data_IF_247951390818
#
_entry.id   IF_247951390818
#
_cell.length_a   1.000
_cell.length_b   1.000
_cell.length_c   1.000
_cell.angle_alpha   90.00
_cell.angle_beta   90.00
_cell.angle_gamma   90.00
#
_symmetry.space_group_name_H-M   'P 1'
#
loop_
_entity.id
_entity.type
_entity.pdbx_description
1 polymer ?
#
# COMPACT_ATOMS: atom_id res chain seq x y z
N UNK A 1 -22.01 -28.47 9.24
CA UNK A 1 -20.74 -29.13 9.70
C UNK A 1 -20.36 -27.87 11.04
N UNK A 2 -20.05 -28.44 12.17
CA UNK A 2 -20.12 -27.39 13.20
C UNK A 2 -18.18 -26.34 13.41
N UNK A 3 -18.29 -25.31 13.60
CA UNK A 3 -17.42 -24.60 13.82
C UNK A 3 -16.33 -24.49 14.93
N UNK A 4 -15.33 -25.49 15.11
CA UNK A 4 -14.13 -25.06 15.88
C UNK A 4 -13.13 -25.88 15.55
N UNK A 5 -12.02 -24.97 15.32
CA UNK A 5 -10.70 -25.45 15.17
C UNK A 5 -9.92 -25.38 14.08
N UNK A 6 -9.56 -23.67 13.77
CA UNK A 6 -8.73 -23.53 13.01
C UNK A 6 -7.97 -22.54 13.92
N UNK A 7 -6.32 -23.32 14.08
CA UNK A 7 -5.58 -22.74 14.94
C UNK A 7 -4.64 -21.64 13.83
N UNK A 8 -4.57 -20.45 14.39
CA UNK A 8 -3.90 -19.04 14.19
C UNK A 8 -2.85 -19.49 13.03
N UNK A 9 -3.06 -18.38 11.62
CA UNK A 9 -2.05 -17.91 10.96
C UNK A 9 -2.61 -17.65 9.97
N UNK A 10 -2.70 -16.41 9.68
CA UNK A 10 -2.93 -15.79 8.67
C UNK A 10 -4.07 -16.39 7.42
N UNK A 11 -4.81 -16.54 7.40
CA UNK A 11 -6.24 -16.56 6.08
C UNK A 11 -6.37 -15.60 6.00
N UNK A 12 -7.11 -14.89 5.00
CA UNK A 12 -7.69 -14.26 4.52
C UNK A 12 -8.73 -13.14 5.18
N UNK A 13 -8.31 -13.03 6.58
CA UNK A 13 -9.50 -12.96 7.67
C UNK A 13 -9.13 -11.30 8.23
N UNK A 14 -10.41 -10.69 8.05
CA UNK A 14 -10.24 -8.83 8.21
C UNK A 14 -9.17 -8.75 9.63
N UNK A 15 -8.14 -7.99 9.52
CA UNK A 15 -7.52 -7.89 10.39
C UNK A 15 -7.75 -6.64 11.47
N UNK A 16 -8.35 -7.85 12.48
CA UNK A 16 -8.97 -7.13 13.82
C UNK A 16 -8.14 -5.88 14.50
N UNK A 17 -8.25 -4.88 14.20
CA UNK A 17 -7.34 -3.84 15.13
C UNK A 17 -8.23 -3.86 16.42
N UNK A 18 -7.61 -3.43 17.86
CA UNK A 18 -8.08 -4.05 18.87
C UNK A 18 -8.56 -2.79 19.09
N UNK A 19 -9.20 -1.95 18.32
CA UNK A 19 -9.72 -0.65 17.86
C UNK A 19 -11.16 -0.48 18.65
N UNK A 20 -11.95 0.71 19.71
CA UNK A 20 -12.93 1.15 19.03
C UNK A 20 -13.31 2.39 18.30
N UNK A 21 -13.84 2.19 17.14
CA UNK A 21 -14.61 3.16 16.63
C UNK A 21 -15.77 3.82 16.96
N UNK A 22 -15.63 5.35 17.04
CA UNK A 22 -17.09 5.84 17.49
C UNK A 22 -18.08 6.10 16.17
N UNK A 23 -17.94 5.75 14.94
CA UNK A 23 -18.33 5.86 13.89
C UNK A 23 -17.86 5.03 12.62
N UNK A 24 -18.56 4.61 11.79
CA UNK A 24 -18.44 3.89 10.98
C UNK A 24 -17.90 4.95 9.93
N UNK A 25 -17.86 6.41 9.51
CA UNK A 25 -17.00 7.09 9.15
C UNK A 25 -15.33 7.47 9.51
N UNK A 26 -15.30 6.86 10.90
CA UNK A 26 -13.85 6.79 11.27
C UNK A 26 -13.03 6.09 10.96
N UNK A 27 -14.01 4.64 11.26
CA UNK A 27 -13.26 3.07 10.96
C UNK A 27 -13.02 3.38 9.04
N UNK A 28 -13.73 3.69 7.74
CA UNK A 28 -13.66 3.96 6.58
C UNK A 28 -12.04 4.68 6.61
N UNK A 29 -12.75 6.27 7.34
CA UNK A 29 -10.96 6.88 6.93
C UNK A 29 -9.81 6.21 7.32
N UNK A 30 -10.14 5.25 9.04
CA UNK A 30 -8.59 4.50 9.11
C UNK A 30 -7.99 3.54 8.15
N UNK A 31 -8.83 3.02 7.86
CA UNK A 31 -8.41 2.15 6.37
C UNK A 31 -8.23 2.54 5.58
N UNK A 32 -8.48 3.61 4.93
CA UNK A 32 -8.43 4.39 3.96
C UNK A 32 -7.07 4.99 3.72
N UNK A 33 -6.96 5.66 5.24
CA UNK A 33 -5.21 6.09 5.49
C UNK A 33 -3.99 5.21 5.06
N UNK A 34 -4.70 3.94 6.23
CA UNK A 34 -3.94 3.22 6.50
C UNK A 34 -3.05 2.11 4.69
N UNK A 35 -4.29 1.79 4.05
CA UNK A 35 -3.93 1.86 2.68
C UNK A 35 -3.03 2.61 2.21
N UNK A 36 -3.47 3.60 2.14
CA UNK A 36 -3.01 4.84 1.35
C UNK A 36 -1.55 4.86 1.66
N UNK A 37 -0.93 4.92 3.24
CA UNK A 37 0.69 4.97 3.66
C UNK A 37 1.10 3.27 3.43
N UNK A 38 0.46 2.56 2.96
CA UNK A 38 0.75 1.24 2.71
C UNK A 38 1.90 0.56 1.49
N UNK A 39 2.76 1.50 1.33
CA UNK A 39 4.13 1.55 0.66
C UNK A 39 5.33 1.29 1.08
N UNK A 40 6.49 1.52 0.21
CA UNK A 40 7.99 2.09 1.21
C UNK A 40 8.47 0.84 1.48
N UNK A 41 8.23 -0.65 0.16
CA UNK A 41 8.60 -1.71 0.51
C UNK A 41 10.63 -1.50 0.16
N UNK A 42 10.94 -0.98 -0.39
CA UNK A 42 12.55 -0.05 -0.82
C UNK A 42 12.99 0.35 0.58
N UNK A 43 12.29 0.35 1.89
CA UNK A 43 12.86 0.73 2.25
C UNK A 43 13.26 -0.27 3.93
N UNK A 44 12.63 -0.98 3.26
CA UNK A 44 12.38 -2.21 4.68
C UNK A 44 13.27 -2.82 5.29
N UNK A 45 14.93 -2.46 4.68
CA UNK A 45 16.11 -2.67 5.36
C UNK A 45 16.59 -1.66 5.90
N UNK A 46 15.85 -0.49 6.12
CA UNK A 46 16.61 0.55 6.97
C UNK A 46 15.42 0.60 8.15
N UNK A 47 14.52 0.16 8.27
CA UNK A 47 13.66 -0.29 9.35
C UNK A 47 14.11 -1.48 10.25
N UNK A 48 14.54 -1.19 11.39
CA UNK A 48 15.03 -2.06 12.44
C UNK A 48 14.10 -3.09 12.71
N UNK A 49 13.45 -3.14 13.94
CA UNK A 49 12.59 -4.54 14.36
C UNK A 49 11.13 -4.83 14.17
N UNK A 50 10.88 -3.67 12.84
CA UNK A 50 9.46 -3.87 12.34
C UNK A 50 9.55 -3.43 10.91
N UNK A 51 8.59 -4.18 10.35
CA UNK A 51 8.65 -4.24 8.99
C UNK A 51 7.66 -2.62 8.37
N UNK A 52 7.98 -2.85 6.84
CA UNK A 52 6.91 -1.58 6.69
C UNK A 52 5.58 -1.36 6.78
N UNK A 53 4.87 -2.20 6.96
CA UNK A 53 3.82 -2.61 7.41
C UNK A 53 3.43 -1.89 8.37
N UNK A 54 4.30 -2.89 9.93
CA UNK A 54 4.56 -3.11 11.02
C UNK A 54 4.62 -1.08 11.65
N UNK A 55 5.08 -0.59 10.44
CA UNK A 55 5.81 1.23 11.29
C UNK A 55 4.74 1.94 10.92
N UNK A 56 3.61 1.81 9.47
CA UNK A 56 3.08 2.00 9.26
C UNK A 56 1.61 1.94 10.07
N UNK A 57 1.11 0.91 10.65
CA UNK A 57 0.14 0.59 11.99
C UNK A 57 0.47 0.84 12.63
N UNK A 58 1.81 1.08 13.35
CA UNK A 58 2.56 1.81 14.69
C UNK A 58 1.77 3.64 14.58
N UNK A 59 2.06 3.63 13.67
CA UNK A 59 1.69 5.51 13.54
C UNK A 59 0.67 5.54 13.59
N UNK A 60 -0.60 4.58 12.79
CA UNK A 60 -1.96 4.40 12.24
C UNK A 60 -2.40 4.42 14.05
N UNK A 61 -2.13 4.08 14.50
CA UNK A 61 -2.73 3.46 16.14
C UNK A 61 -2.58 4.45 17.04
N UNK A 62 -1.09 5.22 16.88
CA UNK A 62 -1.07 6.77 17.98
C UNK A 62 -1.41 7.52 17.63
N UNK A 63 -1.83 7.91 16.28
CA UNK A 63 -2.86 8.67 15.66
C UNK A 63 -4.21 8.48 16.33
N UNK A 64 -4.59 7.48 16.24
CA UNK A 64 -6.23 7.22 16.49
C UNK A 64 -6.14 7.16 18.63
N UNK A 65 -5.48 6.40 18.92
CA UNK A 65 -4.92 6.82 20.25
C UNK A 65 -5.01 8.22 21.03
N UNK A 66 -4.27 9.21 20.03
CA UNK A 66 -4.14 10.82 20.12
C UNK A 66 -5.23 11.25 19.96
N UNK A 67 -6.73 10.57 19.38
CA UNK A 67 -7.94 11.41 19.23
C UNK A 67 -7.77 12.06 17.85
N UNK A 68 -6.51 12.01 17.75
CA UNK A 68 -6.54 12.99 15.97
C UNK A 68 -7.41 12.20 14.97
N UNK A 69 -8.73 13.41 14.44
CA UNK A 69 -9.35 12.68 13.39
C UNK A 69 -8.26 12.48 12.17
N UNK A 70 -8.56 11.40 10.91
CA UNK A 70 -8.12 11.19 10.07
C UNK A 70 -8.89 11.97 8.81
N UNK A 71 -8.48 13.66 9.00
CA UNK A 71 -8.98 14.11 7.78
C UNK A 71 -8.39 14.67 7.22
N UNK A 72 -8.74 15.47 6.03
CA UNK A 72 -8.07 16.42 5.38
C UNK A 72 -7.41 17.76 5.85
N UNK A 73 -7.51 18.15 7.12
CA UNK A 73 -7.08 19.20 8.00
C UNK A 73 -5.78 18.38 8.53
N UNK A 74 -5.88 16.93 9.00
CA UNK A 74 -4.95 16.52 9.66
C UNK A 74 -3.63 16.53 8.54
N UNK A 75 -3.96 15.23 7.61
CA UNK A 75 -2.96 15.23 6.37
C UNK A 75 -2.39 16.56 6.08
N UNK A 76 -2.34 17.31 5.78
CA UNK A 76 -1.89 18.39 4.91
C UNK A 76 -1.23 19.32 6.25
N UNK A 77 -1.21 19.37 7.55
CA UNK A 77 -1.15 19.93 8.59
C UNK A 77 0.02 19.33 9.22
N UNK A 78 0.48 18.16 8.75
CA UNK A 78 1.82 17.09 9.14
C UNK A 78 3.05 17.66 8.93
N UNK A 79 4.00 18.07 9.88
CA UNK A 79 5.00 18.05 9.23
C UNK A 79 6.23 16.91 9.38
N UNK A 80 7.31 17.02 8.71
CA UNK A 80 8.47 15.82 8.75
C UNK A 80 8.59 15.24 10.16
N UNK A 81 8.86 15.86 11.33
CA UNK A 81 8.92 16.17 12.60
C UNK A 81 7.82 15.05 13.02
N UNK A 82 6.44 15.52 13.03
CA UNK A 82 5.23 15.42 13.33
C UNK A 82 5.16 13.40 12.98
N UNK A 83 5.39 13.10 11.24
CA UNK A 83 5.81 11.82 10.70
C UNK A 83 7.05 11.24 11.30
N UNK A 84 8.31 11.61 11.97
CA UNK A 84 9.34 11.13 12.85
C UNK A 84 8.86 10.69 13.80
N UNK A 85 8.01 11.42 14.53
CA UNK A 85 7.34 11.03 16.05
C UNK A 85 6.55 9.77 15.74
N UNK A 86 5.10 10.47 14.62
CA UNK A 86 4.36 9.52 14.99
C UNK A 86 4.47 8.18 14.15
N UNK A 87 5.42 7.68 13.18
CA UNK A 87 5.60 6.55 12.78
C UNK A 87 7.03 5.76 13.88
N UNK A 88 7.44 6.45 14.26
CA UNK A 88 8.57 6.54 14.73
C UNK A 88 9.97 5.64 14.23
N UNK A 89 9.91 6.76 13.23
CA UNK A 89 11.19 6.56 12.35
C UNK A 89 12.04 8.26 12.83
N UNK A 90 13.55 7.92 13.09
CA UNK A 90 14.51 8.93 12.85
C UNK A 90 14.67 9.54 11.37
N UNK A 91 14.53 10.51 11.69
CA UNK A 91 14.22 11.64 10.73
C UNK A 91 15.80 12.36 10.14
N UNK A 92 16.07 12.38 11.41
CA UNK A 92 17.15 13.48 11.42
C UNK A 92 18.66 13.12 12.38
N UNK A 93 19.49 13.13 12.30
CA UNK A 93 20.96 12.36 13.29
C UNK A 93 22.06 13.83 13.22
N UNK A 94 22.62 13.92 14.65
CA UNK A 94 23.75 14.38 14.39
C UNK A 94 24.53 13.89 13.88
N UNK A 95 25.05 15.09 13.14
CA UNK A 95 26.70 14.63 12.01
C UNK A 95 27.81 15.88 12.46
N UNK A 96 28.92 15.17 12.77
CA UNK A 96 30.33 16.14 13.07
C UNK A 96 30.31 16.95 11.65
N UNK A 97 30.32 18.11 11.73
CA UNK A 97 30.41 18.68 10.54
C UNK A 97 32.19 18.49 9.94
N UNK A 98 33.35 18.43 10.79
CA UNK A 98 34.74 17.73 10.51
C UNK A 98 34.86 16.99 11.74
N UNK A 99 35.46 15.33 11.25
CA UNK A 99 35.68 14.44 12.36
C UNK A 99 36.09 15.46 13.60
N UNK A 100 37.47 16.54 13.51
CA UNK A 100 38.00 16.64 14.50
C UNK A 100 37.81 18.18 15.32
N UNK A 101 36.53 18.41 14.79
CA UNK A 101 35.77 19.18 15.42
C UNK A 101 35.01 19.23 16.66
N UNK A 102 34.52 19.53 17.45
CA UNK A 102 33.07 19.46 18.97
C UNK A 102 31.65 20.25 17.91
N UNK A 103 32.01 20.57 16.52
CA UNK A 103 30.99 20.92 16.04
C UNK A 103 29.88 20.14 15.22
N UNK A 104 28.98 20.48 15.34
CA UNK A 104 27.81 19.50 14.63
C UNK A 104 26.86 20.04 14.48
N UNK A 105 26.03 19.27 12.98
CA UNK A 105 25.25 19.54 12.35
C UNK A 105 23.84 18.45 12.44
N UNK A 106 23.11 19.12 12.03
CA UNK A 106 21.96 17.88 11.70
C UNK A 106 21.86 17.60 9.90
N UNK A 107 21.99 16.20 10.13
CA UNK A 107 21.48 15.65 8.61
C UNK A 107 20.33 14.93 8.71
N UNK A 108 19.97 14.35 7.44
CA UNK A 108 19.02 13.51 7.21
C UNK A 108 19.66 11.92 7.45
N UNK A 109 18.79 11.09 7.69
CA UNK A 109 19.28 10.09 7.95
C UNK A 109 18.50 8.77 6.85
N UNK A 110 19.06 7.96 6.24
CA UNK A 110 18.83 6.85 5.15
C UNK A 110 17.26 6.99 5.25
N UNK A 111 16.69 6.63 5.94
CA UNK A 111 15.13 6.81 6.42
C UNK A 111 14.46 7.76 5.97
N UNK A 112 14.83 9.01 6.29
CA UNK A 112 14.30 10.08 6.13
C UNK A 112 13.43 10.47 4.59
N UNK A 113 13.88 9.44 3.42
CA UNK A 113 13.41 9.74 2.35
C UNK A 113 11.94 8.80 2.53
N UNK A 114 11.86 7.57 3.56
CA UNK A 114 10.31 7.23 3.43
C UNK A 114 9.35 8.35 4.46
N UNK A 115 10.43 8.84 5.40
CA UNK A 115 9.16 10.03 5.63
C UNK A 115 8.74 11.32 5.38
N UNK A 116 9.65 11.21 4.01
CA UNK A 116 9.44 12.21 3.14
C UNK A 116 8.19 12.04 2.17
N UNK A 117 8.15 11.07 1.65
CA UNK A 117 6.99 10.48 0.82
C UNK A 117 5.86 10.15 1.78
N UNK A 118 5.78 9.55 3.28
CA UNK A 118 4.66 9.68 3.62
C UNK A 118 4.08 10.86 3.99
N UNK A 119 4.89 12.09 4.25
CA UNK A 119 4.55 13.31 4.54
C UNK A 119 3.93 14.06 3.15
N UNK A 120 4.37 13.51 1.71
CA UNK A 120 4.22 13.62 0.67
C UNK A 120 2.43 13.66 0.13
N UNK A 121 2.40 12.03 0.66
CA UNK A 121 1.18 11.65 0.32
C UNK A 121 0.05 12.07 1.26
N UNK A 122 0.44 12.34 2.72
CA UNK A 122 -0.77 13.09 3.22
C UNK A 122 -1.40 13.97 2.65
N UNK A 123 0.04 15.26 2.58
CA UNK A 123 -0.21 16.52 2.43
C UNK A 123 -1.06 16.72 0.71
N UNK A 124 -0.51 15.83 0.03
CA UNK A 124 -1.37 15.88 -1.34
C UNK A 124 -3.06 15.02 -1.44
N UNK A 125 -2.66 14.15 -0.44
CA UNK A 125 -4.32 14.08 -0.26
C UNK A 125 -4.91 15.02 0.35
N UNK A 126 -4.70 15.41 1.61
CA UNK A 126 -5.08 16.24 2.05
C UNK A 126 -5.76 17.72 1.66
N UNK A 127 -4.51 17.83 0.62
CA UNK A 127 -5.08 19.17 -0.26
C UNK A 127 -5.82 18.95 -1.07
N UNK A 128 -6.11 17.60 -2.00
CA UNK A 128 -6.82 17.24 -2.60
C UNK A 128 -8.57 17.07 -2.07
N UNK A 129 -8.61 16.56 -0.76
CA UNK A 129 -9.60 16.32 0.11
C UNK A 129 -10.46 17.78 -0.22
N UNK A 130 -9.14 18.52 0.35
CA UNK A 130 -9.93 20.14 0.45
C UNK A 130 -10.56 20.96 -0.79
N UNK A 131 -10.07 20.50 -2.03
CA UNK A 131 -10.35 20.94 -3.83
C UNK A 131 -11.19 20.49 -3.90
N UNK A 132 -11.95 19.54 -3.42
CA UNK A 132 -13.31 18.24 -3.90
C UNK A 132 -14.03 18.83 -2.94
N UNK A 133 -13.61 19.79 -1.77
CA UNK A 133 -14.55 20.48 -0.68
C UNK A 133 -15.16 18.52 -0.25
N UNK A 134 -14.46 17.83 0.70
CA UNK A 134 -14.51 17.04 1.69
C UNK A 134 -13.61 16.76 2.95
N UNK A 135 -14.61 16.84 3.89
CA UNK A 135 -13.59 16.91 4.96
C UNK A 135 -13.00 15.54 4.99
N UNK A 136 -12.90 14.35 4.53
CA UNK A 136 -12.21 13.28 4.71
C UNK A 136 -12.66 12.44 3.46
N UNK A 137 -12.16 10.91 3.70
CA UNK A 137 -12.60 9.76 2.52
C UNK A 137 -13.95 9.27 2.74
N UNK A 138 -14.46 9.36 3.87
CA UNK A 138 -16.12 8.69 3.92
C UNK A 138 -16.62 9.99 3.54
N UNK A 139 -16.72 11.44 3.45
CA UNK A 139 -17.48 12.24 2.64
C UNK A 139 -16.90 11.91 1.22
N UNK A 140 -15.63 11.96 0.71
CA UNK A 140 -15.16 11.57 -0.54
C UNK A 140 -16.21 10.58 -1.11
N UNK A 141 -15.82 9.47 -0.61
CA UNK A 141 -16.64 8.62 -1.36
C UNK A 141 -18.33 8.42 -1.75
N UNK A 142 -18.64 9.26 -0.47
CA UNK A 142 -20.17 9.50 -0.70
C UNK A 142 -20.70 10.86 -2.13
N UNK A 143 -19.65 11.58 -2.33
CA UNK A 143 -19.66 12.31 -3.31
C UNK A 143 -19.74 11.97 -4.60
N UNK A 144 -18.71 11.21 -4.35
CA UNK A 144 -18.37 10.28 -6.09
C UNK A 144 -19.21 9.06 -6.67
N UNK A 145 -19.53 8.64 -5.57
CA UNK A 145 -19.90 7.01 -6.06
C UNK A 145 -21.26 6.61 -5.95
N UNK A 146 -21.74 6.19 -6.87
CA UNK A 146 -23.34 5.58 -6.44
C UNK A 146 -23.38 4.64 -5.91
N UNK A 147 -24.97 4.91 -4.75
CA UNK A 147 -24.79 4.24 -4.02
C UNK A 147 -25.80 3.13 -4.71
N UNK A 148 -26.39 2.81 -5.00
CA UNK A 148 -27.92 2.70 -6.12
C UNK A 148 -26.59 1.07 -7.04
N UNK A 149 -25.46 1.50 -7.49
CA UNK A 149 -24.65 0.97 -8.03
C UNK A 149 -23.18 1.03 -8.00
N UNK A 150 -22.93 0.06 -6.56
CA UNK A 150 -21.68 -0.06 -6.11
C UNK A 150 -20.58 -0.90 -6.82
N UNK A 151 -19.75 -0.52 -7.40
CA UNK A 151 -18.61 -1.29 -8.57
C UNK A 151 -17.49 -0.68 -8.33
N UNK A 152 -16.12 -1.69 -8.25
CA UNK A 152 -15.56 -1.64 -7.96
C UNK A 152 -14.03 -0.84 -8.58
N UNK A 153 -15.05 -1.27 -10.31
CA UNK A 153 -14.09 -0.59 -11.10
C UNK A 153 -14.10 1.28 -10.67
N UNK A 154 -15.51 1.63 -10.76
CA UNK A 154 -16.00 3.11 -10.91
C UNK A 154 -15.25 3.91 -9.64
N UNK A 155 -15.42 2.68 -7.96
CA UNK A 155 -14.32 3.41 -7.48
C UNK A 155 -13.16 3.37 -7.56
N UNK A 156 -12.47 2.13 -8.29
CA UNK A 156 -10.72 2.42 -8.33
C UNK A 156 -10.42 3.78 -9.36
N UNK A 157 -11.79 4.30 -10.48
CA UNK A 157 -11.31 5.20 -11.32
C UNK A 157 -11.40 6.87 -10.46
N UNK A 158 -12.51 6.59 -9.72
CA UNK A 158 -12.85 7.82 -8.98
C UNK A 158 -11.45 8.32 -7.88
N UNK A 159 -10.94 6.96 -7.55
CA UNK A 159 -9.31 7.11 -6.68
C UNK A 159 -8.32 7.55 -7.60
N UNK A 160 -8.19 6.85 -8.87
CA UNK A 160 -7.21 7.08 -10.05
C UNK A 160 -7.54 8.92 -10.34
N UNK A 161 -8.48 8.86 -10.76
CA UNK A 161 -8.62 10.11 -10.97
C UNK A 161 -8.65 11.46 -10.11
N UNK A 162 -8.90 11.20 -8.90
CA UNK A 162 -8.83 12.53 -8.29
C UNK A 162 -7.99 12.65 -7.16
N UNK A 163 -7.33 11.48 -6.39
CA UNK A 163 -6.33 11.14 -5.45
C UNK A 163 -4.56 10.50 -6.25
N UNK A 164 -3.73 11.80 -6.90
CA UNK A 164 -2.70 11.04 -7.04
C UNK A 164 -1.41 9.68 -6.59
N UNK A 165 -1.45 9.24 -5.10
CA UNK A 165 -1.53 8.32 -4.45
C UNK A 165 -1.82 7.07 -4.61
N UNK A 166 -2.81 6.98 -5.44
CA UNK A 166 -3.78 5.69 -5.88
C UNK A 166 -3.51 5.84 -7.51
N UNK A 167 -2.69 7.07 -7.99
CA UNK A 167 -2.47 6.40 -9.19
C UNK A 167 -1.04 5.87 -9.91
N UNK A 168 -1.26 4.43 -9.85
CA UNK A 168 0.06 4.30 -10.52
C UNK A 168 -0.15 4.01 -11.76
N UNK A 169 0.15 4.50 -12.37
CA UNK A 169 0.23 4.72 -14.01
C UNK A 169 1.89 5.04 -14.23
N UNK A 170 2.08 4.60 -15.86
CA UNK A 170 3.09 5.27 -16.21
C UNK A 170 3.29 4.46 -17.75
N UNK A 171 4.00 6.22 -17.99
CA UNK A 171 4.09 6.04 -19.62
C UNK A 171 5.42 5.33 -20.13
N UNK A 172 5.11 4.95 -21.13
CA UNK A 172 6.35 4.15 -21.86
C UNK A 172 5.76 4.20 -23.70
N UNK A 173 7.23 5.44 -23.88
CA UNK A 173 6.70 5.40 -25.54
C UNK A 173 5.69 6.17 -25.77
N UNK A 174 4.78 6.04 -26.57
CA UNK A 174 3.02 6.63 -26.90
C UNK A 174 1.85 5.97 -26.06
N UNK A 175 2.71 4.69 -24.91
CA UNK A 175 1.59 3.58 -24.01
C UNK A 175 1.27 4.51 -22.72
N UNK A 176 0.51 4.61 -22.12
CA UNK A 176 0.02 4.71 -20.66
C UNK A 176 -0.31 3.69 -20.22
N UNK A 177 -0.10 2.86 -19.59
CA UNK A 177 -0.08 1.60 -18.79
C UNK A 177 -0.72 1.63 -17.35
N UNK A 178 -1.91 1.29 -16.50
CA UNK A 178 -2.34 1.32 -15.28
C UNK A 178 -2.00 0.18 -14.66
N UNK A 179 -1.64 0.14 -13.50
CA UNK A 179 -1.36 -1.25 -12.46
C UNK A 179 -2.54 -1.19 -11.56
N UNK A 180 -2.81 0.08 -10.77
CA UNK A 180 -3.83 0.32 -10.03
C UNK A 180 -3.68 -0.38 -8.70
N UNK A 181 -2.43 -0.92 -8.13
CA UNK A 181 -2.46 -1.86 -7.20
C UNK A 181 -3.32 -1.78 -5.94
N UNK A 182 -3.09 -0.15 -5.26
CA UNK A 182 -3.41 0.13 -4.07
C UNK A 182 -4.99 0.62 -4.31
N UNK A 183 -5.36 1.11 -5.37
CA UNK A 183 -6.67 1.07 -5.24
C UNK A 183 -7.39 0.44 -5.61
N UNK A 184 -6.82 -0.87 -5.83
CA UNK A 184 -7.55 -2.00 -6.53
C UNK A 184 -7.67 -2.90 -4.53
N UNK A 185 -6.55 -2.94 -4.03
CA UNK A 185 -6.47 -3.31 -2.48
C UNK A 185 -7.46 -2.89 -1.53
N UNK A 186 -7.42 -1.19 -1.93
CA UNK A 186 -8.37 -0.93 -1.08
C UNK A 186 -10.10 -0.95 -1.60
N UNK A 187 -9.79 -1.01 -2.64
CA UNK A 187 -11.29 -1.85 -2.95
C UNK A 187 -11.78 -2.75 -2.31
N UNK A 188 -10.97 -4.28 -2.64
CA UNK A 188 -11.49 -5.05 -1.87
C UNK A 188 -11.06 -5.12 -0.33
N UNK A 189 -10.30 -4.58 -0.16
CA UNK A 189 -10.44 -4.20 1.89
C UNK A 189 -11.77 -3.80 2.52
N UNK A 190 -12.37 -2.77 1.31
CA UNK A 190 -13.25 -1.74 2.17
C UNK A 190 -14.97 -2.84 1.38
N UNK A 191 -14.41 -3.29 0.30
CA UNK A 191 -15.79 -4.26 0.32
C UNK A 191 -16.09 -5.70 1.75
N UNK A 192 -14.88 -6.34 1.88
CA UNK A 192 -15.03 -7.07 2.54
C UNK A 192 -15.03 -6.69 3.74
N UNK A 193 -15.02 -5.61 4.14
CA UNK A 193 -14.89 -5.25 5.75
C UNK A 193 -16.29 -4.40 5.76
N UNK A 194 -16.79 -4.01 4.74
CA UNK A 194 -18.26 -3.02 4.77
C UNK A 194 -19.03 -3.19 4.27
N UNK A 195 -19.12 -3.90 2.76
CA UNK A 195 -20.34 -4.70 1.95
C UNK A 195 -21.96 -4.56 3.35
N UNK A 196 -21.63 -5.69 3.89
CA UNK A 196 -22.69 -5.90 4.97
C UNK A 196 -23.46 -4.66 5.33
N UNK A 197 -22.39 -3.40 5.95
CA UNK A 197 -22.54 -2.46 6.82
C UNK A 197 -22.99 -1.11 6.00
N UNK A 198 -22.69 -1.15 4.80
CA UNK A 198 -22.39 0.25 3.81
C UNK A 198 -22.33 -0.09 2.40
N UNK A 199 -24.01 -0.01 2.11
CA UNK A 199 -24.26 -0.68 0.50
C UNK A 199 -23.24 0.22 -0.23
N UNK A 200 -22.70 1.16 0.20
CA UNK A 200 -21.82 2.12 -0.93
C UNK A 200 -20.36 1.07 -1.21
N UNK A 201 -20.05 0.01 -0.55
CA UNK A 201 -18.73 -0.62 -0.97
C UNK A 201 -19.43 -2.13 -1.10
N UNK A 202 -20.78 -2.28 -1.60
CA UNK A 202 -21.27 -3.42 -1.81
C UNK A 202 -21.01 -3.61 -3.08
N UNK A 203 -19.57 -3.59 -3.59
CA UNK A 203 -19.33 -3.71 -5.16
C UNK A 203 -19.80 -4.73 -5.73
N UNK A 204 -20.42 -4.99 -6.86
CA UNK A 204 -21.18 -6.27 -7.63
C UNK A 204 -20.27 -6.45 -8.52
N UNK A 205 -18.65 -6.58 -8.95
CA UNK A 205 -17.84 -6.77 -9.84
C UNK A 205 -16.70 -7.35 -9.52
N UNK A 206 -16.79 -7.19 -7.85
CA UNK A 206 -15.37 -8.14 -7.32
C UNK A 206 -14.89 -8.89 -8.07
N UNK A 207 -15.45 -9.69 -8.55
CA UNK A 207 -14.99 -11.03 -9.37
C UNK A 207 -13.73 -10.33 -10.58
N UNK A 208 -14.27 -9.42 -11.27
CA UNK A 208 -13.55 -8.69 -12.14
C UNK A 208 -12.26 -7.79 -11.54
N UNK A 209 -11.69 -7.88 -10.21
CA UNK A 209 -10.90 -7.19 -10.16
C UNK A 209 -9.88 -8.03 -10.31
N UNK A 210 -8.79 -7.39 -11.30
CA UNK A 210 -7.51 -8.29 -11.10
C UNK A 210 -6.68 -7.77 -10.24
N UNK A 211 -5.59 -8.70 -9.93
CA UNK A 211 -4.73 -9.03 -8.75
C UNK A 211 -4.07 -7.52 -8.42
N UNK A 212 -4.19 -7.24 -7.35
CA UNK A 212 -3.10 -5.88 -6.94
C UNK A 212 -1.48 -6.59 -7.22
N UNK A 213 -0.80 -5.72 -7.62
CA UNK A 213 0.30 -6.37 -7.46
C UNK A 213 1.25 -5.80 -7.01
N UNK A 214 2.21 -6.45 -6.00
CA UNK A 214 3.04 -5.65 -5.00
C UNK A 214 4.77 -6.35 -5.40
N UNK A 215 5.69 -6.36 -4.52
CA UNK A 215 6.88 -6.49 -5.26
C UNK A 215 7.02 -7.76 -4.79
N UNK A 216 6.00 -8.72 -3.34
CA UNK A 216 6.56 -10.18 -3.47
C UNK A 216 5.78 -10.95 -4.09
N UNK A 217 4.78 -10.67 -4.56
CA UNK A 217 4.09 -11.17 -6.14
C UNK A 217 4.71 -11.64 -6.54
N UNK A 218 5.59 -10.85 -7.73
CA UNK A 218 7.07 -11.76 -8.27
C UNK A 218 8.10 -12.21 -7.89
N UNK A 219 8.43 -11.93 -6.94
CA UNK A 219 9.18 -12.38 -6.44
C UNK A 219 9.05 -14.12 -5.98
N UNK A 220 8.26 -14.02 -5.61
CA UNK A 220 7.39 -15.83 -5.39
C UNK A 220 7.08 -16.32 -7.02
N UNK A 221 6.44 -15.87 -7.73
CA UNK A 221 6.23 -16.17 -8.91
C UNK A 221 7.78 -16.52 -9.81
N UNK A 222 8.77 -15.82 -9.49
CA UNK A 222 9.72 -16.22 -9.92
C UNK A 222 10.59 -17.66 -8.92
N UNK A 223 10.56 -17.51 -7.58
CA UNK A 223 11.01 -18.47 -6.84
C UNK A 223 10.74 -20.02 -7.52
N UNK A 224 8.94 -19.65 -7.67
CA UNK A 224 8.45 -21.09 -8.07
C UNK A 224 8.53 -21.46 -9.61
N UNK A 225 9.70 -20.51 -10.31
CA UNK A 225 9.54 -20.78 -12.00
C UNK A 225 8.57 -20.58 -12.71
N UNK A 226 7.83 -19.68 -12.02
CA UNK A 226 7.06 -19.01 -13.17
C UNK A 226 7.33 -18.04 -13.87
N UNK A 227 8.11 -16.71 -13.49
CA UNK A 227 8.43 -15.82 -14.02
C UNK A 227 10.01 -16.54 -14.27
N UNK A 228 10.95 -16.05 -15.61
CA UNK A 228 11.90 -16.02 -15.58
C UNK A 228 12.25 -14.82 -15.92
N UNK A 229 13.61 -13.96 -15.18
CA UNK A 229 14.30 -13.21 -15.57
C UNK A 229 15.70 -13.28 -16.57
N UNK A 230 16.12 -12.18 -17.34
CA UNK A 230 16.86 -11.82 -18.20
C UNK A 230 18.42 -11.85 -16.60
N UNK A 231 19.44 -12.06 -17.34
CA UNK A 231 20.63 -12.61 -16.48
C UNK A 231 20.89 -10.82 -15.92
N UNK A 232 20.53 -9.73 -16.29
CA UNK A 232 21.02 -8.66 -15.71
C UNK A 232 19.83 -7.81 -14.71
N UNK A 233 18.29 -8.25 -15.23
CA UNK A 233 17.42 -8.01 -14.48
C UNK A 233 17.48 -8.90 -12.70
N UNK A 234 17.85 -10.15 -13.48
CA UNK A 234 18.26 -11.07 -12.20
C UNK A 234 19.74 -10.37 -11.18
N UNK A 235 20.41 -10.23 -12.03
CA UNK A 235 21.56 -9.97 -10.69
C UNK A 235 20.87 -8.45 -10.12
N UNK A 236 20.59 -7.56 -10.63
CA UNK A 236 20.50 -6.29 -9.95
C UNK A 236 18.88 -6.43 -9.02
N UNK A 237 17.84 -7.52 -9.25
CA UNK A 237 17.37 -7.73 -8.08
C UNK A 237 17.98 -8.47 -6.83
N UNK A 238 18.74 -9.50 -7.42
CA UNK A 238 19.89 -10.31 -6.02
C UNK A 238 20.79 -9.35 -5.70
N UNK A 239 21.33 -8.62 -6.29
CA UNK A 239 22.18 -7.51 -5.72
C UNK A 239 21.14 -5.91 -4.58
N UNK A 240 20.32 -6.40 -4.56
CA UNK A 240 18.88 -5.33 -4.08
C UNK A 240 19.45 -3.99 -4.44
N UNK A 241 19.74 -3.90 -6.09
CA UNK A 241 19.65 -2.40 -6.98
C UNK A 241 18.24 -2.15 -7.45
N UNK A 242 18.46 -1.00 -7.25
CA UNK A 242 17.21 -0.42 -7.71
C UNK A 242 16.19 -1.02 -9.23
N UNK A 243 15.35 -1.27 -9.09
CA UNK A 243 14.41 -1.58 -10.44
C UNK A 243 13.12 -0.36 -10.83
N UNK A 244 13.82 0.58 -11.36
CA UNK A 244 12.53 1.52 -12.00
C UNK A 244 12.08 1.68 -13.46
N UNK A 245 11.22 2.46 -13.75
CA UNK A 245 11.07 2.84 -15.32
C UNK A 245 10.06 1.52 -16.01
N UNK A 246 10.58 1.61 -17.10
CA UNK A 246 10.14 0.47 -17.91
C UNK A 246 10.39 -0.90 -17.48
N UNK A 247 11.65 -1.02 -17.45
CA UNK A 247 11.29 -2.21 -16.23
C UNK A 247 11.05 -3.27 -14.98
N UNK A 248 10.90 -1.82 -14.16
CA UNK A 248 9.57 -1.98 -13.18
C UNK A 248 8.28 -2.64 -13.71
N UNK A 249 8.04 -1.95 -14.90
CA UNK A 249 6.42 -1.67 -15.24
C UNK A 249 6.70 -2.76 -16.08
N UNK A 250 6.93 -3.39 -16.93
CA UNK A 250 7.19 -4.66 -17.65
C UNK A 250 7.31 -5.62 -16.76
N UNK A 251 8.11 -5.93 -15.24
CA UNK A 251 8.13 -6.64 -14.44
C UNK A 251 6.77 -6.99 -13.75
N UNK A 252 5.84 -5.66 -13.54
CA UNK A 252 4.22 -5.64 -12.17
C UNK A 252 3.17 -6.39 -13.59
N UNK A 253 3.87 -5.93 -15.25
CA UNK A 253 2.35 -6.35 -15.95
C UNK A 253 2.90 -7.73 -16.64
N UNK A 254 3.81 -8.39 -16.34
CA UNK A 254 4.06 -9.68 -16.80
C UNK A 254 3.45 -10.67 -15.53
N UNK A 255 3.91 -9.56 -14.25
CA UNK A 255 3.63 -10.44 -13.04
C UNK A 255 1.98 -10.67 -13.17
N UNK A 256 0.99 -9.44 -13.31
CA UNK A 256 -0.38 -9.27 -13.59
C UNK A 256 -1.46 -10.27 -14.41
N UNK A 257 0.00 -10.54 -15.90
CA UNK A 257 -0.42 -11.48 -16.64
C UNK A 257 -0.34 -12.83 -16.36
N UNK A 258 0.66 -13.26 -15.77
CA UNK A 258 1.36 -14.81 -14.70
C UNK A 258 -0.03 -15.06 -13.94
N UNK A 259 -0.15 -13.74 -12.82
CA UNK A 259 -1.38 -13.98 -12.18
C UNK A 259 -2.68 -14.52 -12.89
N UNK A 260 -3.11 -13.71 -13.93
CA UNK A 260 -4.46 -13.46 -14.13
C UNK A 260 -4.53 -14.98 -15.29
N UNK A 261 -3.10 -15.95 -16.06
CA UNK A 261 -3.47 -16.96 -16.28
C UNK A 261 -3.74 -18.04 -15.28
N UNK A 262 -3.21 -18.00 -14.06
CA UNK A 262 -3.18 -18.70 -12.81
C UNK A 262 -4.65 -18.85 -12.23
N UNK A 263 -5.28 -17.72 -12.40
CA UNK A 263 -6.71 -17.64 -12.02
C UNK A 263 -7.54 -18.14 -13.25
N UNK A 264 -7.28 -18.15 -13.97
CA UNK A 264 -8.25 -19.09 -14.89
C UNK A 264 -8.03 -20.33 -15.53
N UNK A 265 -7.05 -20.98 -15.18
CA UNK A 265 -6.35 -22.19 -15.00
C UNK A 265 -6.71 -22.82 -13.81
N UNK A 266 -6.82 -22.19 -12.42
CA UNK A 266 -7.39 -22.59 -11.34
C UNK A 266 -8.99 -22.58 -10.85
N UNK A 267 -9.53 -21.64 -11.86
CA UNK A 267 -11.21 -21.53 -11.67
C UNK A 267 -11.31 -20.37 -10.16
N UNK A 268 -10.61 -19.67 -10.44
CA UNK A 268 -10.80 -18.18 -8.86
C UNK A 268 -10.43 -16.77 -10.20
N UNK A 269 -11.17 -16.30 -8.71
CA UNK A 269 -11.15 -14.57 -9.17
C UNK A 269 -9.65 -13.87 -8.67
N UNK A 270 -9.23 -12.84 -9.74
CA UNK A 270 -7.68 -12.13 -9.16
C UNK A 270 -7.97 -11.54 -7.81
N UNK A 271 -8.92 -11.70 -7.00
CA UNK A 271 -8.59 -10.85 -5.59
C UNK A 271 -7.90 -12.26 -4.77
N UNK A 272 -9.31 -13.26 -5.09
CA UNK A 272 -9.09 -14.48 -4.02
C UNK A 272 -7.48 -15.15 -4.22
N UNK A 273 -7.18 -14.90 -5.93
CA UNK A 273 -5.97 -15.92 -6.03
C UNK A 273 -4.67 -14.70 -5.24
N UNK A 274 -4.74 -13.92 -5.48
CA UNK A 274 -3.74 -12.61 -5.12
C UNK A 274 -3.78 -12.38 -3.66
N UNK A 275 -5.15 -12.97 -2.55
CA UNK A 275 -4.60 -13.17 -1.12
C UNK A 275 -3.95 -14.03 -0.85
N UNK A 276 -4.16 -15.81 -1.70
CA UNK A 276 -3.27 -16.92 -1.30
C UNK A 276 -2.24 -16.60 -1.71
N UNK A 277 -1.84 -15.94 -2.41
CA UNK A 277 -0.17 -15.94 -3.44
C UNK A 277 0.42 -14.78 -2.30
N UNK A 278 -0.19 -13.77 -1.80
CA UNK A 278 0.43 -13.03 -0.76
C UNK A 278 0.49 -14.03 0.76
N UNK A 279 -0.16 -14.60 0.97
CA UNK A 279 -0.05 -15.38 2.08
C UNK A 279 1.11 -16.72 2.16
N UNK A 280 0.80 -17.23 0.89
CA UNK A 280 2.21 -17.96 0.36
C UNK A 280 3.57 -17.11 0.44
N UNK A 281 3.79 -16.03 -0.20
CA UNK A 281 4.99 -15.22 -0.10
C UNK A 281 5.16 -14.60 1.21
N UNK A 282 4.63 -15.04 2.02
CA UNK A 282 5.22 -14.68 3.20
C UNK A 282 5.51 -15.87 4.27
N UNK A 283 5.40 -17.20 3.82
CA UNK A 283 5.68 -18.45 4.48
C UNK A 283 7.25 -18.31 4.25
N UNK A 284 8.21 -19.09 5.02
CA UNK A 284 9.29 -18.95 5.05
C UNK A 284 10.47 -19.60 4.46
N UNK A 285 9.83 -20.34 4.10
CA UNK A 285 9.87 -20.89 2.26
C UNK A 285 10.62 -19.92 1.03
N UNK A 286 9.52 -18.49 0.86
CA UNK A 286 9.27 -17.86 0.30
C UNK A 286 9.91 -16.49 0.20
N UNK A 287 9.95 -15.99 2.03
CA UNK A 287 9.79 -14.50 2.40
C UNK A 287 11.13 -14.72 2.00
N UNK A 288 12.20 -15.55 2.00
CA UNK A 288 13.91 -15.43 1.86
C UNK A 288 13.61 -14.36 0.24
N UNK A 289 12.89 -14.57 -0.92
CA UNK A 289 12.98 -14.52 -2.11
C UNK A 289 13.52 -13.21 -2.77
N UNK A 290 14.59 -12.96 -3.01
CA UNK A 290 15.03 -11.08 -3.68
C UNK A 290 13.71 -10.94 -4.19
N UNK A 291 13.57 -9.64 -3.58
CA UNK A 291 11.91 -8.37 -4.19
C UNK A 291 13.18 -7.37 -5.05
N UNK A 292 12.13 -6.84 -5.85
CA UNK A 292 13.03 -6.19 -6.73
C UNK A 292 12.48 -4.91 -6.10
N UNK A 293 13.56 -3.73 -5.71
CA UNK A 293 13.35 -2.37 -5.04
C UNK A 293 13.15 -1.36 -5.79
N UNK A 294 12.06 -0.19 -5.67
CA UNK A 294 11.46 0.79 -6.26
C UNK A 294 11.90 2.07 -5.10
N UNK A 295 12.60 2.41 -5.13
CA UNK A 295 12.75 3.57 -4.16
C UNK A 295 12.14 5.12 -4.71
N UNK A 296 11.69 5.77 -4.33
CA UNK A 296 10.56 6.77 -4.82
C UNK A 296 9.70 6.47 -5.37
N UNK A 297 8.87 5.38 -5.18
CA UNK A 297 7.42 5.11 -5.73
C UNK A 297 6.54 4.94 -4.81
N UNK A 298 5.55 5.97 -4.33
CA UNK A 298 4.10 5.29 -3.82
C UNK A 298 3.29 4.27 -4.10
N UNK A 299 4.03 3.47 -5.05
CA UNK A 299 3.15 2.23 -4.86
C UNK A 299 3.53 0.78 -4.07
N UNK A 300 2.46 0.32 -4.51
CA UNK A 300 2.10 -0.62 -3.43
C UNK A 300 1.01 0.06 -2.37
#
# INVERSE_FOLDING_TARGET
MPAAEMKEGYTGDIQAFPLKFDSLDQEINFHCTLQMLNFGSAYQDLLDDRSVFETIQYGMLGLMLSGRKMNAQMLSSMSLSDVGQTFGVEVKREAKIKPDTPIYTEEDTEVAGFAKLILKACEDTGRRLRELDCEDFAQFFRKFLDVDKPTASAFVFVLQKQLPVFCDGYTTGDTEIYVLSKAKLLAAELHRRFSFRAPLFDFQDMDRLGSPMGNAIPALLRSVGVLSYDPELSRRVDERRSVTGDLEMELRCVAVHACHQIAEAVEVNGAELYLHLRNVAEKAEFASAPRHLTPNTLFF
#
